data_IF_068151497148
#
_entry.id   IF_068151497148
#
_cell.length_a   1.000
_cell.length_b   1.000
_cell.length_c   1.000
_cell.angle_alpha   90.00
_cell.angle_beta   90.00
_cell.angle_gamma   90.00
#
_symmetry.space_group_name_H-M   'P 1'
#
loop_
_entity.id
_entity.type
_entity.pdbx_description
1 polymer ?
#
# COMPACT_ATOMS: atom_id res chain seq x y z
N UNK A 1 -8.89 -12.91 -7.80
CA UNK A 1 -9.16 -11.71 -7.94
C UNK A 1 -9.73 -11.18 -7.03
N UNK A 2 -9.46 -9.94 -5.94
CA UNK A 2 -9.85 -9.25 -5.14
C UNK A 2 -11.40 -9.05 -4.96
N UNK A 3 -11.49 -8.42 -6.53
CA UNK A 3 -12.66 -7.87 -6.67
C UNK A 3 -13.17 -8.20 -7.83
N UNK A 4 -14.79 -8.64 -7.80
CA UNK A 4 -15.31 -9.22 -9.24
C UNK A 4 -15.37 -7.74 -10.11
N UNK A 5 -15.63 -7.99 -11.47
CA UNK A 5 -15.82 -6.56 -12.30
C UNK A 5 -16.82 -5.51 -12.19
N UNK A 6 -17.62 -5.45 -11.52
CA UNK A 6 -18.60 -5.14 -11.19
C UNK A 6 -17.96 -4.04 -9.92
N UNK A 7 -17.44 -4.66 -9.28
CA UNK A 7 -16.65 -4.00 -7.87
C UNK A 7 -15.33 -3.32 -8.43
N UNK A 8 -15.13 -3.44 -9.69
CA UNK A 8 -13.59 -2.54 -9.92
C UNK A 8 -14.38 -1.48 -10.85
N UNK A 9 -15.51 -1.89 -11.75
CA UNK A 9 -15.86 -0.05 -12.08
C UNK A 9 -16.22 0.62 -11.00
N UNK A 10 -17.16 -0.05 -9.90
CA UNK A 10 -17.01 0.98 -8.88
C UNK A 10 -16.15 1.82 -8.41
N UNK A 11 -14.81 0.97 -8.20
CA UNK A 11 -13.98 0.99 -7.40
C UNK A 11 -13.09 2.52 -8.45
N UNK A 12 -13.07 2.23 -9.36
CA UNK A 12 -12.47 3.16 -10.60
C UNK A 12 -13.11 4.46 -10.97
N UNK A 13 -14.80 4.36 -10.88
CA UNK A 13 -15.60 5.22 -10.49
C UNK A 13 -14.87 6.25 -8.96
N UNK A 14 -14.98 5.91 -8.43
CA UNK A 14 -14.70 6.35 -7.04
C UNK A 14 -13.32 7.39 -6.91
N UNK A 15 -12.39 6.44 -7.51
CA UNK A 15 -11.27 6.86 -7.79
C UNK A 15 -10.55 7.88 -8.22
N UNK A 16 -11.58 7.95 -9.40
CA UNK A 16 -11.32 8.91 -10.33
C UNK A 16 -12.28 10.68 -9.88
N UNK A 17 -12.35 10.50 -8.50
CA UNK A 17 -13.02 11.57 -7.49
C UNK A 17 -12.00 12.07 -6.60
N UNK A 18 -10.83 11.15 -7.04
CA UNK A 18 -9.54 11.94 -6.04
C UNK A 18 -9.40 13.32 -6.68
N UNK A 19 -9.35 14.59 -5.65
CA UNK A 19 -9.03 16.09 -6.31
C UNK A 19 -7.69 16.26 -6.39
N UNK A 20 -6.57 15.93 -5.72
CA UNK A 20 -5.48 15.76 -5.97
C UNK A 20 -4.30 15.00 -5.35
N UNK A 21 -3.14 14.79 -6.03
CA UNK A 21 -2.51 13.60 -5.10
C UNK A 21 -2.49 13.42 -3.98
N UNK A 22 -2.53 12.04 -3.50
CA UNK A 22 -3.01 11.38 -2.55
C UNK A 22 -1.80 10.75 -2.22
N UNK A 23 -0.68 10.21 -1.15
CA UNK A 23 0.25 9.19 -1.00
C UNK A 23 0.04 8.37 0.26
N UNK A 24 0.05 7.11 0.17
CA UNK A 24 -0.47 6.49 1.30
C UNK A 24 0.91 5.92 1.69
N UNK A 25 1.46 5.96 2.91
CA UNK A 25 2.40 4.60 3.41
C UNK A 25 1.67 3.52 3.83
N UNK A 26 2.27 2.13 3.14
CA UNK A 26 1.85 1.02 3.69
C UNK A 26 3.12 0.24 4.54
N UNK A 27 3.00 0.37 6.01
CA UNK A 27 4.27 -0.51 6.42
C UNK A 27 3.43 -2.03 6.47
N UNK A 28 4.83 -2.91 6.37
CA UNK A 28 5.10 -4.34 6.41
C UNK A 28 6.10 -4.75 6.79
N UNK A 29 6.80 -5.89 6.44
CA UNK A 29 7.77 -6.96 7.03
C UNK A 29 7.94 -7.41 6.14
N UNK A 30 8.30 -6.87 4.80
CA UNK A 30 8.95 -6.95 3.11
C UNK A 30 10.23 -7.05 3.20
N UNK A 31 11.05 -8.25 3.23
CA UNK A 31 12.34 -8.22 2.56
C UNK A 31 12.90 -8.54 1.31
N UNK A 32 13.79 -7.70 0.72
CA UNK A 32 14.38 -7.41 -0.60
C UNK A 32 15.15 -8.72 -0.74
N UNK A 33 14.77 -9.64 -1.78
CA UNK A 33 15.91 -10.65 -2.09
C UNK A 33 16.78 -10.16 -3.14
N UNK A 34 17.75 -11.48 -3.28
CA UNK A 34 18.98 -10.89 -3.88
C UNK A 34 18.63 -10.49 -5.87
N UNK A 35 17.34 -11.05 -5.73
CA UNK A 35 16.57 -11.04 -7.37
C UNK A 35 16.14 -9.26 -7.75
N UNK A 36 15.53 -8.53 -6.15
CA UNK A 36 15.12 -7.56 -5.90
C UNK A 36 13.74 -7.74 -5.93
N UNK A 37 13.43 -8.67 -6.01
CA UNK A 37 11.81 -8.87 -5.66
C UNK A 37 11.68 -9.25 -3.76
N UNK A 38 10.52 -8.69 -3.18
CA UNK A 38 9.90 -8.36 -2.15
C UNK A 38 9.11 -9.80 -1.45
N UNK A 39 9.63 -10.00 -0.26
CA UNK A 39 8.68 -11.18 0.21
C UNK A 39 8.09 -10.86 1.53
N UNK A 40 7.16 -10.96 1.63
CA UNK A 40 6.12 -10.41 3.10
C UNK A 40 5.85 -11.92 3.79
N UNK A 41 6.96 -11.85 5.28
CA UNK A 41 5.69 -13.68 6.08
C UNK A 41 5.13 -13.10 6.65
N UNK A 42 4.23 -11.46 7.07
CA UNK A 42 3.23 -11.25 7.82
C UNK A 42 1.91 -11.73 6.88
N UNK A 43 1.63 -12.55 7.02
CA UNK A 43 -0.07 -13.31 6.48
C UNK A 43 -0.84 -12.58 5.99
N UNK A 44 -0.82 -11.36 6.67
CA UNK A 44 -2.17 -9.92 6.21
C UNK A 44 -1.25 -9.27 5.61
N UNK A 45 -0.17 -8.81 5.23
CA UNK A 45 1.29 -7.75 4.29
C UNK A 45 0.68 -7.99 2.93
N UNK A 46 0.50 -9.07 2.73
CA UNK A 46 0.01 -9.29 1.09
C UNK A 46 -0.86 -8.71 0.72
N UNK A 47 -1.64 -9.27 1.47
CA UNK A 47 -3.11 -9.33 0.94
C UNK A 47 -3.34 -7.21 0.87
N UNK A 48 -2.65 -6.97 2.06
CA UNK A 48 -3.56 -5.24 1.96
C UNK A 48 -2.35 -4.93 0.98
N UNK A 49 -1.06 -5.15 0.56
CA UNK A 49 -0.34 -4.35 -0.54
C UNK A 49 -0.94 -4.63 -1.95
N UNK A 50 -1.22 -5.52 -2.03
CA UNK A 50 -2.14 -6.41 -3.42
C UNK A 50 -3.69 -5.23 -3.64
N UNK A 51 -4.18 -5.24 -2.03
CA UNK A 51 -5.39 -4.06 -2.09
C UNK A 51 -5.01 -2.83 -2.56
N UNK A 52 -3.45 -2.32 -2.06
CA UNK A 52 -3.27 -0.58 -1.90
C UNK A 52 -2.69 -0.89 -3.54
N UNK A 53 -2.21 -1.48 -4.56
CA UNK A 53 -1.82 -1.49 -5.58
C UNK A 53 -2.57 -1.87 -6.65
N UNK A 54 -3.78 -2.71 -6.03
CA UNK A 54 -5.28 -2.18 -7.27
C UNK A 54 -5.76 -0.96 -6.84
N UNK A 55 -5.49 -0.08 -5.85
CA UNK A 55 -6.60 1.33 -5.95
C UNK A 55 -5.35 2.18 -6.77
N UNK A 56 -4.09 2.00 -6.31
CA UNK A 56 -3.47 2.90 -7.10
C UNK A 56 -3.41 2.49 -8.69
N UNK A 57 -3.18 1.49 -9.47
CA UNK A 57 -3.90 1.17 -10.86
C UNK A 57 -5.03 2.15 -11.41
N UNK A 58 -5.95 1.88 -10.31
CA UNK A 58 -7.53 2.27 -10.84
C UNK A 58 -7.39 3.91 -10.75
N UNK A 59 -6.77 4.40 -10.08
CA UNK A 59 -6.85 5.97 -9.57
C UNK A 59 -6.31 6.89 -10.13
N UNK A 60 -5.64 6.68 -11.77
CA UNK A 60 -4.93 7.00 -12.80
C UNK A 60 -3.98 8.19 -12.10
N UNK A 61 -2.66 7.83 -11.43
CA UNK A 61 -1.73 8.45 -11.01
C UNK A 61 -2.64 9.33 -9.84
N UNK A 62 -3.50 9.59 -9.00
CA UNK A 62 -4.03 10.08 -7.96
C UNK A 62 -3.58 9.72 -7.00
N UNK A 63 -3.11 8.36 -6.81
CA UNK A 63 -3.27 7.65 -5.86
C UNK A 63 -1.82 7.21 -5.77
N UNK A 64 -0.72 7.16 -4.96
CA UNK A 64 0.88 6.98 -4.79
C UNK A 64 0.39 5.89 -3.79
N UNK A 65 0.99 4.38 -3.70
CA UNK A 65 1.05 3.60 -2.14
C UNK A 65 2.84 3.43 -2.06
N UNK A 66 3.27 3.89 -1.25
CA UNK A 66 4.57 3.92 -0.56
C UNK A 66 5.02 2.64 0.23
N UNK A 67 5.30 1.42 -0.38
CA UNK A 67 5.82 0.32 0.64
C UNK A 67 6.92 0.90 1.38
N UNK A 68 7.19 0.72 2.79
CA UNK A 68 8.10 0.52 4.01
C UNK A 68 7.66 -0.67 4.50
N UNK A 69 9.08 -1.29 4.97
CA UNK A 69 9.57 -2.26 5.27
C UNK A 69 9.88 -1.79 6.85
N UNK A 70 9.10 -2.65 8.25
CA UNK A 70 9.75 -2.23 9.59
C UNK A 70 11.01 -3.21 9.45
N UNK A 71 11.25 -4.41 8.54
CA UNK A 71 12.64 -4.83 8.78
C UNK A 71 13.44 -4.24 8.38
N UNK A 72 13.59 -4.02 6.99
CA UNK A 72 14.75 -3.02 6.74
C UNK A 72 14.75 -2.09 6.95
N UNK A 73 13.97 -0.85 7.40
CA UNK A 73 13.95 0.62 7.19
C UNK A 73 13.52 1.30 8.86
N UNK A 74 13.49 0.38 9.69
CA UNK A 74 12.77 -0.17 11.66
C UNK A 74 12.89 1.31 11.74
N UNK A 75 13.73 2.80 11.36
CA UNK A 75 13.57 4.02 11.54
C UNK A 75 12.14 4.58 11.29
N UNK A 76 11.87 4.27 10.19
CA UNK A 76 10.81 4.96 9.30
C UNK A 76 9.47 4.44 10.24
N UNK A 77 9.77 3.41 10.61
CA UNK A 77 8.38 2.55 11.43
C UNK A 77 8.23 3.26 13.18
N UNK A 78 9.48 3.74 13.67
CA UNK A 78 9.43 4.56 14.51
C UNK A 78 9.11 5.88 14.51
N UNK A 79 9.55 6.69 13.61
CA UNK A 79 9.23 7.75 13.33
C UNK A 79 7.74 8.04 13.14
N UNK A 80 7.06 7.16 12.70
CA UNK A 80 5.37 7.10 12.55
C UNK A 80 4.52 6.48 13.77
N UNK A 81 5.35 5.95 14.78
CA UNK A 81 5.06 5.09 15.46
C UNK A 81 4.43 3.94 15.25
N UNK A 82 4.53 3.34 14.45
CA UNK A 82 3.96 2.33 13.81
C UNK A 82 4.55 0.55 14.66
N UNK A 83 3.30 0.14 15.11
CA UNK A 83 3.78 -0.93 16.27
C UNK A 83 3.03 -2.09 15.80
N UNK A 84 2.32 -1.84 14.81
CA UNK A 84 1.62 -3.11 14.33
C UNK A 84 1.81 -3.16 12.88
N UNK A 85 1.56 -4.19 12.19
CA UNK A 85 1.82 -4.64 10.42
C UNK A 85 0.62 -5.38 10.35
N UNK A 86 0.01 -5.54 8.93
CA UNK A 86 -0.09 -4.35 7.97
C UNK A 86 -0.41 -2.69 8.39
N UNK A 87 0.39 -1.68 8.07
CA UNK A 87 -0.26 -0.80 8.88
C UNK A 87 -0.75 0.63 7.53
N UNK A 88 -1.71 1.00 7.03
CA UNK A 88 -1.51 2.26 6.17
C UNK A 88 -1.78 3.22 7.12
N UNK A 89 -1.23 4.62 6.48
CA UNK A 89 -1.11 5.65 7.14
C UNK A 89 -1.38 6.38 5.69
N UNK A 90 -2.28 7.74 6.27
CA UNK A 90 -2.75 8.65 5.65
C UNK A 90 -1.84 9.94 6.33
N UNK A 91 -1.27 10.07 5.52
CA UNK A 91 -0.10 11.44 5.82
C UNK A 91 -0.50 12.47 4.60
N UNK A 92 -0.40 13.69 5.43
CA UNK A 92 -0.75 15.08 3.99
C UNK A 92 1.18 15.33 4.07
N UNK A 93 1.74 15.34 2.94
CA UNK A 93 2.58 16.07 2.39
C UNK A 93 2.70 17.86 2.48
#
# INVERSE_FOLDING_TARGET
MLFSQNELDNVKREMAKLKGNVVLKLFTDFKTLEDGSKKRACMSCEGAYNLLETLEELSNGKLGVEEISIEETPEEAIKYNVTRIPAILFVDE
#
